data_IF_174335421808
#
_entry.id   IF_174335421808
#
_cell.length_a   1.000
_cell.length_b   1.000
_cell.length_c   1.000
_cell.angle_alpha   90.00
_cell.angle_beta   90.00
_cell.angle_gamma   90.00
#
_symmetry.space_group_name_H-M   'P 1'
#
loop_
_entity.id
_entity.type
_entity.pdbx_description
1 polymer ?
#
# COMPACT_ATOMS: atom_id res chain seq x y z
N UNK A 1 30.90 -14.20 -33.68
CA UNK A 1 30.06 -13.22 -33.28
C UNK A 1 28.74 -13.77 -32.84
N UNK A 2 28.27 -14.78 -33.60
CA UNK A 2 26.82 -15.38 -33.40
C UNK A 2 26.96 -16.42 -32.11
N UNK A 3 28.27 -17.22 -32.08
CA UNK A 3 28.20 -18.12 -30.73
C UNK A 3 28.73 -17.05 -29.31
N UNK A 4 29.54 -15.91 -29.70
CA UNK A 4 28.68 -14.88 -28.04
C UNK A 4 27.71 -14.38 -27.68
N UNK A 5 26.89 -14.11 -28.96
CA UNK A 5 25.51 -13.60 -28.82
C UNK A 5 24.71 -14.68 -27.98
N UNK A 6 24.71 -15.94 -28.54
CA UNK A 6 24.10 -17.32 -27.61
C UNK A 6 24.40 -17.46 -26.67
N UNK A 7 26.22 -17.39 -26.14
CA UNK A 7 26.68 -17.40 -24.65
C UNK A 7 25.94 -16.94 -23.67
N UNK A 8 25.87 -14.92 -24.47
CA UNK A 8 25.56 -13.91 -23.54
C UNK A 8 24.11 -14.01 -23.40
N UNK A 9 23.17 -14.47 -23.75
CA UNK A 9 22.03 -15.05 -24.18
C UNK A 9 21.36 -15.92 -22.90
N UNK A 10 22.44 -17.17 -22.66
CA UNK A 10 22.44 -18.15 -21.95
C UNK A 10 22.55 -17.79 -20.24
N UNK A 11 23.63 -16.83 -20.44
CA UNK A 11 24.43 -15.92 -18.88
C UNK A 11 22.97 -15.82 -18.39
N UNK A 12 22.04 -14.54 -19.34
CA UNK A 12 20.94 -13.75 -18.64
C UNK A 12 20.26 -14.73 -18.06
N UNK A 13 19.53 -15.86 -18.68
CA UNK A 13 18.53 -17.04 -18.57
C UNK A 13 19.08 -17.36 -16.90
N UNK A 14 20.40 -17.10 -16.57
CA UNK A 14 20.37 -17.73 -15.18
C UNK A 14 19.90 -16.91 -13.95
N UNK A 15 19.73 -15.51 -14.04
CA UNK A 15 19.48 -14.85 -13.23
C UNK A 15 18.12 -14.49 -13.00
N UNK A 16 17.22 -14.82 -13.64
CA UNK A 16 15.83 -14.39 -13.66
C UNK A 16 14.61 -15.88 -13.07
N UNK A 17 15.16 -16.38 -12.05
CA UNK A 17 14.64 -17.11 -10.96
C UNK A 17 14.07 -16.59 -10.19
N UNK A 18 12.80 -15.76 -10.20
CA UNK A 18 12.13 -15.47 -9.09
C UNK A 18 11.23 -16.67 -8.84
N UNK A 19 11.41 -16.88 -6.74
CA UNK A 19 10.86 -18.35 -6.57
C UNK A 19 9.41 -17.73 -5.80
N UNK A 20 8.10 -18.80 -5.45
CA UNK A 20 6.74 -18.20 -4.70
C UNK A 20 7.19 -18.50 -3.68
N UNK A 21 7.18 -18.41 -2.72
CA UNK A 21 7.17 -18.99 -1.46
C UNK A 21 5.40 -18.47 -0.79
N UNK A 22 5.33 -19.49 -0.53
CA UNK A 22 3.94 -19.60 0.03
C UNK A 22 3.60 -19.91 1.46
N UNK A 23 2.49 -19.15 2.09
CA UNK A 23 2.03 -18.90 3.64
C UNK A 23 0.77 -19.11 3.91
N UNK A 24 0.22 -20.73 4.70
CA UNK A 24 -0.43 -20.88 5.21
C UNK A 24 -0.42 -21.17 6.90
N UNK A 25 -1.09 -19.80 7.81
CA UNK A 25 -0.98 -20.12 9.43
C UNK A 25 -2.32 -21.32 10.23
N UNK A 26 -2.95 -21.93 8.66
CA UNK A 26 -3.87 -23.01 9.35
C UNK A 26 -3.53 -24.23 9.87
N UNK A 27 -3.76 -24.83 10.84
CA UNK A 27 -2.87 -25.99 11.15
C UNK A 27 -2.79 -27.08 9.71
N UNK A 28 -3.48 -27.21 8.69
CA UNK A 28 -3.53 -27.85 8.24
C UNK A 28 -3.34 -27.14 6.89
N UNK A 29 -2.58 -26.28 6.53
CA UNK A 29 -2.57 -24.99 5.33
C UNK A 29 -1.59 -25.45 3.95
N UNK A 30 -1.15 -26.56 4.40
CA UNK A 30 -0.60 -27.13 3.01
C UNK A 30 0.74 -26.48 2.35
N UNK A 31 0.78 -25.30 2.91
CA UNK A 31 2.03 -24.05 2.50
C UNK A 31 3.34 -24.38 3.25
N UNK A 32 4.15 -23.64 2.22
CA UNK A 32 6.33 -23.70 2.61
C UNK A 32 6.50 -23.26 4.07
N UNK A 33 5.37 -22.50 4.36
CA UNK A 33 5.45 -21.41 5.73
C UNK A 33 4.14 -20.87 6.35
N UNK A 34 3.99 -20.98 7.95
CA UNK A 34 3.07 -20.77 8.46
C UNK A 34 3.17 -19.44 9.15
N UNK A 35 4.41 -18.09 8.74
CA UNK A 35 4.22 -17.03 8.89
C UNK A 35 4.66 -16.23 7.68
N UNK A 36 4.25 -15.19 7.51
CA UNK A 36 4.97 -14.28 6.17
C UNK A 36 6.17 -14.07 6.63
N UNK A 37 7.06 -14.11 8.12
CA UNK A 37 8.09 -13.30 8.25
C UNK A 37 9.03 -14.54 7.74
N UNK A 38 9.36 -15.39 8.34
CA UNK A 38 9.80 -16.96 7.63
C UNK A 38 9.71 -16.81 6.25
N UNK A 39 8.22 -16.86 5.48
CA UNK A 39 8.70 -16.27 3.61
C UNK A 39 9.36 -15.19 3.44
N UNK A 40 9.29 -14.38 3.68
CA UNK A 40 10.46 -12.72 3.74
C UNK A 40 11.47 -13.49 4.47
N UNK A 41 12.21 -14.24 5.41
CA UNK A 41 13.34 -14.27 5.61
C UNK A 41 13.81 -15.39 4.54
N UNK A 42 13.32 -16.45 3.81
CA UNK A 42 13.39 -17.57 3.10
C UNK A 42 13.83 -16.88 1.48
N UNK A 43 13.04 -15.44 1.02
CA UNK A 43 12.77 -15.01 -0.35
C UNK A 43 14.26 -14.14 -0.29
N UNK A 44 14.22 -14.68 -1.61
CA UNK A 44 15.60 -13.50 -2.59
C UNK A 44 14.70 -12.27 -2.97
N UNK A 45 15.57 -11.40 -3.42
CA UNK A 45 15.01 -10.04 -4.15
C UNK A 45 14.31 -9.98 -5.31
N UNK A 46 13.00 -9.82 -5.95
CA UNK A 46 11.85 -9.93 -6.45
C UNK A 46 11.20 -11.36 -6.53
N UNK A 47 11.39 -12.24 -5.24
CA UNK A 47 10.76 -13.34 -5.08
C UNK A 47 9.12 -12.76 -5.17
N UNK A 48 8.24 -13.75 -5.08
CA UNK A 48 6.96 -13.53 -4.09
C UNK A 48 6.29 -14.12 -3.64
N UNK A 49 5.91 -13.56 -2.48
CA UNK A 49 4.99 -14.46 -0.73
C UNK A 49 3.89 -14.66 -1.71
N UNK A 50 2.91 -16.05 -1.76
CA UNK A 50 1.57 -15.61 -1.93
C UNK A 50 0.85 -16.11 -0.71
N UNK A 51 0.23 -15.12 0.09
CA UNK A 51 -0.62 -15.44 1.58
C UNK A 51 -1.81 -16.31 0.94
N UNK A 52 -2.08 -17.22 1.70
CA UNK A 52 -3.46 -17.93 1.55
C UNK A 52 -4.20 -17.38 2.42
N UNK A 53 -5.65 -17.70 1.91
CA UNK A 53 -6.80 -16.67 2.63
C UNK A 53 -6.92 -18.53 3.83
N UNK A 54 -7.27 -17.32 5.75
CA UNK A 54 -6.96 -18.42 6.42
C UNK A 54 -8.40 -17.28 7.18
N UNK A 55 -8.94 -18.65 8.12
CA UNK A 55 -9.58 -18.11 9.21
C UNK A 55 -8.98 -17.69 10.56
N UNK A 56 -7.78 -17.51 10.57
CA UNK A 56 -6.98 -17.07 11.56
C UNK A 56 -6.07 -15.89 10.98
N UNK A 57 -5.97 -14.74 11.69
CA UNK A 57 -5.12 -13.57 11.36
C UNK A 57 -3.81 -13.62 11.50
N UNK A 58 -2.87 -13.43 10.06
CA UNK A 58 -1.52 -13.72 10.29
C UNK A 58 -1.16 -12.29 10.88
N UNK A 59 -0.02 -12.93 11.62
CA UNK A 59 1.03 -11.64 12.80
C UNK A 59 1.35 -10.49 11.87
N UNK A 60 1.92 -9.77 12.52
CA UNK A 60 2.42 -8.20 11.65
C UNK A 60 3.98 -8.85 10.71
N UNK A 61 4.16 -8.27 9.79
CA UNK A 61 4.85 -8.66 8.92
C UNK A 61 6.19 -7.63 8.64
N UNK A 62 7.59 -7.54 8.56
CA UNK A 62 8.23 -6.49 7.78
C UNK A 62 9.37 -6.81 6.28
N UNK A 63 9.12 -5.69 5.49
CA UNK A 63 10.04 -6.57 4.80
C UNK A 63 11.12 -4.99 4.89
N UNK A 64 12.22 -5.65 4.87
CA UNK A 64 13.74 -4.38 5.39
C UNK A 64 14.72 -5.28 4.06
N UNK A 65 14.89 -3.26 3.21
CA UNK A 65 15.44 -4.16 2.09
C UNK A 65 15.50 -5.00 1.47
N UNK A 66 14.51 -5.37 1.16
CA UNK A 66 14.24 -6.10 -0.35
C UNK A 66 12.83 -5.66 -1.11
N UNK A 67 12.92 -5.91 -2.46
CA UNK A 67 11.81 -5.94 -2.84
C UNK A 67 11.41 -7.33 -3.56
N UNK A 68 9.99 -7.30 -2.88
CA UNK A 68 9.08 -8.43 -2.77
C UNK A 68 7.46 -8.28 -4.01
N UNK A 69 7.16 -9.24 -4.10
CA UNK A 69 5.89 -9.04 -4.18
C UNK A 69 4.98 -9.84 -3.12
N UNK A 70 4.08 -9.36 -2.50
CA UNK A 70 3.40 -10.36 -1.59
C UNK A 70 1.87 -9.92 -2.12
N UNK A 71 1.05 -11.03 -2.25
CA UNK A 71 -0.08 -11.11 -2.76
C UNK A 71 -0.95 -12.30 -1.86
N UNK A 72 -2.28 -11.67 -2.13
CA UNK A 72 -3.41 -12.43 -0.91
C UNK A 72 -4.69 -12.36 -2.11
N UNK A 73 -5.72 -13.40 -1.98
CA UNK A 73 -6.41 -14.01 -2.49
C UNK A 73 -7.52 -12.97 -2.87
N UNK A 74 -7.26 -11.52 -2.11
CA UNK A 74 -8.57 -10.42 -2.79
C UNK A 74 -8.92 -9.85 -1.27
N UNK A 75 -9.31 -8.93 -1.18
CA UNK A 75 -9.92 -8.02 0.12
C UNK A 75 -11.31 -8.65 -0.06
N UNK A 76 -11.86 -8.80 -1.24
CA UNK A 76 -13.51 -9.34 -1.47
C UNK A 76 -13.43 -10.22 -2.58
N UNK A 77 -13.07 -11.23 -2.21
CA UNK A 77 -13.01 -12.83 -3.10
C UNK A 77 -14.33 -13.54 -3.21
N UNK A 78 -15.17 -13.72 -4.47
CA UNK A 78 -15.97 -13.96 -4.96
C UNK A 78 -16.36 -15.34 -5.34
N UNK A 79 -15.82 -16.78 -4.17
CA UNK A 79 -15.68 -17.61 -3.99
C UNK A 79 -16.90 -18.14 -3.04
N UNK A 80 -17.38 -19.36 -3.40
CA UNK A 80 -18.19 -20.66 -2.19
C UNK A 80 -17.38 -20.58 -1.06
N UNK A 81 -16.20 -20.45 -0.50
CA UNK A 81 -15.56 -20.64 0.72
C UNK A 81 -14.10 -19.12 0.84
N UNK A 82 -15.26 -17.71 0.64
CA UNK A 82 -14.56 -16.70 0.25
C UNK A 82 -13.67 -16.22 1.74
N UNK A 83 -12.35 -17.40 2.08
CA UNK A 83 -11.64 -16.72 2.68
C UNK A 83 -10.50 -15.73 2.44
N UNK A 84 -10.50 -14.83 3.41
CA UNK A 84 -9.84 -13.62 3.24
C UNK A 84 -7.52 -13.68 4.04
N UNK A 85 -6.73 -13.46 3.25
CA UNK A 85 -5.98 -13.04 3.97
C UNK A 85 -5.74 -11.87 4.90
N UNK A 86 -5.93 -11.92 6.32
CA UNK A 86 -6.30 -10.83 7.50
C UNK A 86 -5.13 -10.72 8.39
N UNK A 87 -4.21 -9.66 7.88
CA UNK A 87 -2.68 -9.36 8.87
C UNK A 87 -3.30 -7.93 9.49
N UNK A 88 -2.28 -8.35 10.55
CA UNK A 88 -2.56 -7.87 11.98
C UNK A 88 -1.72 -6.49 11.41
N UNK A 89 -0.77 -6.04 10.93
CA UNK A 89 -0.09 -4.93 10.27
C UNK A 89 0.86 -5.22 9.45
N UNK A 90 1.54 -4.09 8.70
CA UNK A 90 2.57 -4.01 7.89
C UNK A 90 3.87 -3.21 7.95
N UNK A 91 5.21 -3.63 8.27
CA UNK A 91 6.04 -2.29 7.43
C UNK A 91 6.84 -2.56 6.29
N UNK A 92 7.35 -2.01 5.77
CA UNK A 92 7.77 -1.80 4.89
C UNK A 92 8.83 -0.58 5.04
N UNK A 93 10.23 -1.04 4.73
CA UNK A 93 11.46 0.08 5.08
C UNK A 93 12.43 0.06 4.41
N UNK A 94 13.50 0.74 3.60
CA UNK A 94 14.82 0.88 3.58
C UNK A 94 15.81 1.69 5.04
N UNK A 95 16.54 0.45 5.64
CA UNK A 95 17.34 0.80 6.43
C UNK A 95 18.63 1.36 5.91
N UNK A 96 19.49 2.29 6.69
CA UNK A 96 20.21 2.90 6.59
C UNK A 96 21.72 2.08 5.14
N UNK A 97 21.50 0.99 5.48
CA UNK A 97 22.07 -0.35 4.54
C UNK A 97 21.87 -0.63 3.62
N UNK A 98 20.38 0.14 2.74
CA UNK A 98 19.93 0.07 2.15
C UNK A 98 20.64 0.32 0.55
N UNK A 99 21.25 -0.26 -0.71
CA UNK A 99 21.66 -0.06 -2.21
C UNK A 99 20.86 -0.24 -3.26
N UNK A 100 20.87 0.22 -4.20
CA UNK A 100 20.11 0.28 -5.33
C UNK A 100 19.90 -1.37 -5.44
N UNK A 101 20.81 -2.70 -4.82
CA UNK A 101 20.29 -3.86 -5.06
C UNK A 101 20.02 -4.65 -3.68
N UNK A 102 19.40 -3.73 -3.05
CA UNK A 102 19.60 -3.87 -1.48
C UNK A 102 18.27 -2.90 -1.30
N UNK A 103 17.11 -3.00 -1.69
CA UNK A 103 16.18 -2.41 -1.33
C UNK A 103 15.00 -2.25 -1.18
N UNK A 104 13.80 -2.29 -0.89
CA UNK A 104 12.06 -2.05 -0.59
C UNK A 104 11.49 -1.74 -1.69
N UNK A 105 12.28 -0.45 -2.85
CA UNK A 105 11.66 0.04 -3.57
C UNK A 105 11.16 -0.67 -4.63
N UNK A 106 10.28 -0.15 -5.23
CA UNK A 106 9.54 -1.28 -6.06
C UNK A 106 9.13 -2.49 -5.38
N UNK A 107 8.25 -2.73 -4.22
CA UNK A 107 7.53 -3.87 -3.64
C UNK A 107 6.07 -3.55 -4.17
N UNK A 108 5.75 -4.70 -4.11
CA UNK A 108 4.31 -4.65 -4.69
C UNK A 108 3.22 -5.24 -3.57
N UNK A 109 2.35 -4.61 -2.88
CA UNK A 109 1.07 -5.14 -2.19
C UNK A 109 0.42 -5.64 -2.50
N UNK A 110 -0.65 -6.82 -2.47
CA UNK A 110 -1.99 -6.86 -3.71
C UNK A 110 -2.49 -8.16 -2.68
N UNK A 111 -4.15 -7.81 -3.05
CA UNK A 111 -4.80 -8.80 -2.27
C UNK A 111 -5.13 -9.17 -0.62
N UNK A 112 -4.73 -8.08 -0.07
CA UNK A 112 -4.36 -8.43 1.36
C UNK A 112 -5.48 -7.05 2.01
N UNK A 113 -5.70 -7.96 3.61
CA UNK A 113 -6.67 -6.96 4.31
C UNK A 113 -5.60 -7.00 5.35
N UNK A 114 -5.39 -5.54 5.78
CA UNK A 114 -4.87 -5.04 7.11
C UNK A 114 -6.09 -4.78 8.35
N UNK A 115 -5.83 -5.19 9.45
CA UNK A 115 -6.57 -4.45 10.80
C UNK A 115 -5.85 -3.49 10.85
N UNK A 116 -4.68 -3.27 11.28
CA UNK A 116 -4.17 -2.06 11.44
C UNK A 116 -3.68 -1.24 10.67
N UNK A 117 -2.59 -0.35 10.46
CA UNK A 117 -1.80 -0.03 9.52
C UNK A 117 -0.82 -0.29 8.93
N UNK A 118 -0.57 0.01 7.46
CA UNK A 118 0.22 -0.08 6.61
C UNK A 118 1.51 1.50 6.70
N UNK A 119 2.58 0.68 7.19
CA UNK A 119 3.63 1.80 7.57
C UNK A 119 4.90 1.77 6.65
N UNK A 120 4.95 2.62 6.16
CA UNK A 120 5.99 3.17 4.73
C UNK A 120 6.94 3.70 5.27
N UNK A 121 8.64 3.56 4.79
CA UNK A 121 9.68 4.34 5.38
C UNK A 121 9.54 4.71 6.93
N UNK A 122 8.99 3.76 7.80
CA UNK A 122 9.36 4.43 9.15
C UNK A 122 9.42 3.22 9.96
N UNK A 123 10.39 3.31 11.44
CA UNK A 123 10.43 2.13 11.87
C UNK A 123 11.78 2.15 12.61
N UNK A 124 12.56 3.13 12.39
CA UNK A 124 13.74 3.77 12.91
C UNK A 124 14.09 5.46 12.31
N UNK A 125 14.37 6.29 13.48
CA UNK A 125 15.21 7.23 12.48
C UNK A 125 15.65 7.79 11.87
N UNK A 126 16.66 6.39 11.44
CA UNK A 126 17.45 6.54 10.27
C UNK A 126 17.09 5.93 9.30
N UNK A 127 16.00 5.75 8.97
CA UNK A 127 15.39 5.01 7.75
C UNK A 127 15.48 5.71 6.57
N UNK A 128 15.15 4.77 5.57
CA UNK A 128 15.36 5.83 4.57
C UNK A 128 14.22 6.08 3.16
N UNK A 129 14.08 6.60 2.44
CA UNK A 129 12.65 6.52 1.30
C UNK A 129 12.80 5.39 0.94
N UNK A 130 11.48 4.67 0.62
CA UNK A 130 10.70 3.55 -0.11
C UNK A 130 9.96 4.36 -1.72
N UNK A 131 10.35 3.90 -2.41
CA UNK A 131 9.98 4.61 -4.16
C UNK A 131 9.24 3.35 -4.71
N UNK A 132 8.35 3.98 -5.19
CA UNK A 132 8.18 3.08 -6.40
C UNK A 132 7.45 2.05 -6.55
N UNK A 133 6.38 1.95 -4.90
CA UNK A 133 5.32 0.97 -4.37
C UNK A 133 4.27 0.70 -5.89
N UNK A 134 3.50 -0.07 -5.51
CA UNK A 134 2.33 -1.02 -5.96
C UNK A 134 1.79 -1.19 -4.90
N UNK A 135 0.17 -0.98 -4.82
CA UNK A 135 -0.77 -1.58 -4.06
C UNK A 135 -2.27 -1.70 -4.93
N UNK A 136 -2.27 -2.90 -4.54
CA UNK A 136 -3.60 -3.25 -5.54
C UNK A 136 -4.63 -3.80 -4.75
N UNK A 137 -5.95 -4.24 -4.85
CA UNK A 137 -6.67 -4.75 -4.67
C UNK A 137 -6.90 -4.96 -3.32
N UNK A 138 -6.35 -4.19 -2.20
CA UNK A 138 -6.35 -4.10 -0.75
C UNK A 138 -7.53 -3.47 0.17
N UNK A 139 -7.67 -3.99 1.19
CA UNK A 139 -8.31 -3.66 2.02
C UNK A 139 -7.77 -2.88 3.36
N UNK A 140 -7.57 -1.34 3.61
CA UNK A 140 -6.63 -0.59 5.08
C UNK A 140 -7.92 -0.40 5.66
N UNK A 141 -7.91 -1.04 7.45
CA UNK A 141 -8.52 -0.88 8.21
C UNK A 141 -7.83 0.32 9.57
N UNK A 142 -6.30 0.03 9.25
CA UNK A 142 -5.90 1.04 10.20
C UNK A 142 -5.10 2.29 9.20
N UNK A 143 -5.42 2.45 7.90
CA UNK A 143 -5.13 3.59 6.94
C UNK A 143 -3.62 2.94 6.64
N UNK A 144 -2.74 3.80 5.75
CA UNK A 144 -1.67 3.50 5.15
C UNK A 144 -0.92 5.25 5.41
N UNK A 145 0.49 4.59 6.30
CA UNK A 145 1.04 5.85 7.19
C UNK A 145 3.04 5.95 5.76
N UNK A 146 2.99 6.77 5.50
CA UNK A 146 4.06 7.41 4.58
C UNK A 146 4.98 8.11 5.35
N UNK A 147 6.43 7.92 5.96
CA UNK A 147 6.82 8.89 6.96
C UNK A 147 7.71 9.87 6.29
N UNK A 148 8.94 8.56 5.67
CA UNK A 148 9.98 9.71 4.58
C UNK A 148 9.59 9.91 3.34
N UNK A 149 10.67 10.90 2.56
CA UNK A 149 9.94 11.26 1.51
C UNK A 149 10.03 10.13 0.36
N UNK A 150 9.06 9.95 -0.55
CA UNK A 150 8.82 9.22 -1.59
C UNK A 150 8.24 9.26 -2.32
N UNK A 151 8.47 8.33 -3.39
CA UNK A 151 8.18 8.87 -4.51
C UNK A 151 7.20 7.74 -5.67
N UNK A 152 6.66 8.08 -6.71
CA UNK A 152 5.63 6.84 -7.70
C UNK A 152 5.30 5.67 -7.15
N UNK A 153 4.09 6.04 -6.56
CA UNK A 153 3.25 4.66 -5.73
C UNK A 153 1.27 4.89 -6.89
N UNK A 154 1.69 4.03 -6.84
CA UNK A 154 0.67 3.52 -7.20
C UNK A 154 -0.90 2.37 -6.54
N UNK A 155 -1.80 3.39 -5.82
CA UNK A 155 -2.31 2.76 -4.91
C UNK A 155 -3.93 2.70 -5.51
N UNK A 156 -4.68 1.44 -6.24
CA UNK A 156 -5.41 1.30 -7.02
C UNK A 156 -6.68 0.30 -6.44
N UNK A 157 -7.53 0.03 -6.65
CA UNK A 157 -8.41 -0.83 -6.50
C UNK A 157 -8.78 -1.29 -5.20
N UNK A 158 -8.56 -0.30 -4.07
CA UNK A 158 -8.14 -0.33 -2.65
C UNK A 158 -9.52 0.02 -1.98
N UNK A 159 -9.76 -0.56 -1.47
CA UNK A 159 -10.88 -0.28 0.09
C UNK A 159 -10.21 0.09 1.21
N UNK A 160 -10.35 1.61 1.83
CA UNK A 160 -9.65 2.20 3.02
C UNK A 160 -10.95 1.97 3.65
N UNK A 161 -10.90 1.80 4.96
CA UNK A 161 -12.39 2.05 6.00
C UNK A 161 -11.75 1.68 7.11
N UNK A 162 -12.82 2.79 7.96
CA UNK A 162 -12.58 2.30 9.57
C UNK A 162 -12.78 3.96 10.19
N UNK A 163 -12.97 3.69 11.61
CA UNK A 163 -12.84 4.75 12.11
C UNK A 163 -11.98 6.09 11.88
N UNK A 164 -10.60 5.10 11.94
CA UNK A 164 -9.31 5.78 12.12
C UNK A 164 -8.28 6.01 10.51
N UNK A 165 -8.81 4.69 9.60
CA UNK A 165 -8.16 4.42 8.19
C UNK A 165 -8.12 5.87 7.14
N UNK A 166 -7.05 6.28 7.12
CA UNK A 166 -6.50 7.49 6.42
C UNK A 166 -5.29 7.02 5.65
N UNK A 167 -4.77 7.95 4.53
CA UNK A 167 -3.61 8.10 3.82
C UNK A 167 -3.15 9.01 4.99
N UNK A 168 -1.69 8.84 5.62
CA UNK A 168 -1.09 10.21 6.33
C UNK A 168 0.21 9.78 5.62
N UNK A 169 0.71 11.66 5.48
CA UNK A 169 2.02 11.32 5.22
C UNK A 169 3.05 12.23 6.16
N UNK A 170 4.38 11.93 6.38
CA UNK A 170 5.09 12.44 7.54
C UNK A 170 5.04 14.64 6.83
N UNK A 171 5.42 14.94 7.89
CA UNK A 171 4.77 16.46 7.48
C UNK A 171 6.40 17.33 7.01
N UNK A 172 7.15 16.57 7.54
CA UNK A 172 8.46 17.40 6.61
C UNK A 172 9.30 17.00 5.59
N UNK A 173 8.94 15.76 4.96
CA UNK A 173 9.77 15.09 3.68
C UNK A 173 8.80 15.85 2.48
N UNK A 174 9.02 15.84 1.67
CA UNK A 174 8.64 15.75 0.17
C UNK A 174 8.32 14.74 -0.81
N UNK A 175 7.71 15.13 -1.13
CA UNK A 175 6.20 13.60 -1.82
C UNK A 175 6.00 13.64 -3.40
N UNK A 176 5.97 12.99 -4.36
CA UNK A 176 6.23 13.06 -5.47
C UNK A 176 5.53 12.20 -6.64
N UNK A 177 4.58 12.16 -6.99
CA UNK A 177 4.18 11.16 -8.42
C UNK A 177 3.49 9.80 -7.77
N UNK A 178 1.53 10.25 -7.00
CA UNK A 178 1.48 9.54 -6.52
C UNK A 178 0.01 9.46 -7.18
N UNK A 179 -0.73 8.38 -7.74
CA UNK A 179 -1.53 7.95 -8.30
C UNK A 179 -2.85 6.95 -7.10
N UNK A 180 -3.69 7.52 -7.24
CA UNK A 180 -4.50 6.95 -6.20
C UNK A 180 -6.47 6.71 -7.77
N UNK A 181 -5.90 5.88 -7.62
CA UNK A 181 -7.28 5.48 -8.26
C UNK A 181 -8.34 4.31 -8.24
N UNK A 182 -9.40 4.23 -8.68
CA UNK A 182 -10.62 2.88 -8.14
C UNK A 182 -10.70 2.94 -7.28
N UNK A 183 -10.22 3.82 -5.93
CA UNK A 183 -10.71 3.14 -4.78
C UNK A 183 -11.57 3.91 -4.14
N UNK A 184 -12.28 2.71 -2.92
CA UNK A 184 -13.19 3.21 -2.06
C UNK A 184 -12.85 3.72 -0.58
N UNK A 185 -12.86 4.92 -0.64
CA UNK A 185 -12.72 5.81 0.81
C UNK A 185 -13.59 5.53 1.62
N UNK A 186 -13.81 5.05 2.86
CA UNK A 186 -14.98 5.18 3.43
C UNK A 186 -14.63 5.32 5.14
N UNK A 187 -15.07 6.44 5.16
CA UNK A 187 -14.62 6.56 6.76
C UNK A 187 -15.96 6.56 8.05
N UNK A 188 -16.03 5.35 9.00
CA UNK A 188 -17.16 4.90 10.01
C UNK A 188 -16.85 6.02 11.03
N UNK A 189 -16.42 6.91 11.30
CA UNK A 189 -16.50 8.20 12.22
C UNK A 189 -16.07 9.42 12.04
N UNK A 190 -16.76 10.97 12.69
CA UNK A 190 -16.82 12.01 12.78
C UNK A 190 -15.31 12.57 12.36
N UNK A 191 -14.99 13.32 12.03
CA UNK A 191 -13.89 14.81 11.49
C UNK A 191 -12.68 13.97 11.60
N UNK A 192 -12.52 12.61 10.96
CA UNK A 192 -11.18 11.86 10.36
C UNK A 192 -11.63 12.01 9.08
N UNK A 193 -10.51 12.95 8.21
CA UNK A 193 -10.36 13.25 6.95
C UNK A 193 -9.61 11.98 6.28
N UNK A 194 -9.96 11.89 4.80
CA UNK A 194 -9.21 10.79 4.29
C UNK A 194 -7.77 10.96 3.85
N UNK A 195 -7.23 11.86 4.10
CA UNK A 195 -5.61 12.10 3.82
C UNK A 195 -5.59 13.12 5.19
N UNK A 196 -4.26 13.00 5.26
CA UNK A 196 -3.78 14.26 6.21
C UNK A 196 -2.34 14.28 5.69
N UNK A 197 -1.59 15.43 6.28
CA UNK A 197 -0.09 16.36 6.14
C UNK A 197 0.22 15.99 4.47
N UNK A 198 -0.62 16.58 3.74
CA UNK A 198 -0.56 16.99 2.07
C UNK A 198 0.17 18.16 1.78
N UNK A 199 0.92 18.43 2.78
CA UNK A 199 1.59 19.99 2.50
C UNK A 199 2.83 19.77 1.35
N UNK A 200 3.45 18.91 1.39
CA UNK A 200 4.82 19.30 0.66
C UNK A 200 4.88 18.57 -0.69
N UNK A 201 3.40 18.04 -1.36
CA UNK A 201 2.86 17.10 -1.94
C UNK A 201 3.72 17.87 -4.01
N UNK A 202 3.83 16.91 -4.35
CA UNK A 202 3.80 17.45 -5.91
C UNK A 202 3.30 15.92 -7.27
N UNK A 203 2.60 16.71 -8.16
CA UNK A 203 1.83 15.63 -8.56
C UNK A 203 1.03 14.30 -8.35
N UNK A 204 -0.25 14.59 -7.02
CA UNK A 204 -0.84 13.88 -6.56
C UNK A 204 -2.09 14.21 -7.14
N UNK A 205 -2.37 12.97 -7.82
CA UNK A 205 -3.86 12.70 -8.40
C UNK A 205 -4.84 11.42 -7.59
N UNK A 206 -5.83 11.88 -7.52
CA UNK A 206 -6.76 11.37 -6.76
C UNK A 206 -7.97 11.14 -8.44
N UNK A 207 -8.05 9.60 -9.21
CA UNK A 207 -8.73 9.99 -10.31
C UNK A 207 -10.04 8.61 -9.87
N UNK A 208 -11.08 8.85 -10.18
CA UNK A 208 -12.10 7.76 -10.67
C UNK A 208 -12.41 6.83 -9.15
N UNK A 209 -12.10 7.91 -7.58
CA UNK A 209 -12.66 7.16 -6.54
C UNK A 209 -13.82 7.34 -6.25
N UNK A 210 -14.02 6.68 -4.86
CA UNK A 210 -15.43 7.01 -4.33
C UNK A 210 -15.35 7.19 -2.68
N UNK A 211 -15.42 8.67 -2.20
CA UNK A 211 -15.09 9.11 -0.85
C UNK A 211 -16.94 9.18 -0.26
N UNK A 212 -16.53 8.65 0.51
CA UNK A 212 -18.04 9.03 1.69
C UNK A 212 -17.73 8.07 3.01
N UNK A 213 -18.45 8.63 3.82
CA UNK A 213 -19.13 8.51 4.96
C UNK A 213 -19.85 8.46 5.80
N UNK A 214 -20.15 7.51 7.13
CA UNK A 214 -21.30 7.08 7.27
C UNK A 214 -21.77 8.19 8.22
N UNK A 215 -21.37 9.76 8.81
CA UNK A 215 -21.12 10.27 9.66
C UNK A 215 -21.74 11.71 9.34
N UNK A 216 -22.82 12.08 9.06
CA UNK A 216 -23.56 13.11 8.37
C UNK A 216 -23.67 14.18 9.50
N UNK A 217 -22.89 14.13 10.75
CA UNK A 217 -23.23 15.56 11.55
C UNK A 217 -22.80 16.63 11.12
N UNK A 218 -23.39 17.66 11.58
CA UNK A 218 -23.64 18.90 11.13
C UNK A 218 -22.29 19.74 10.55
N UNK A 219 -21.06 19.18 10.44
CA UNK A 219 -20.36 19.87 10.25
C UNK A 219 -19.48 19.34 8.55
N UNK A 220 -19.98 17.93 8.57
CA UNK A 220 -19.39 17.22 7.22
C UNK A 220 -17.98 16.53 7.76
N UNK A 221 -17.64 15.26 7.17
CA UNK A 221 -16.77 14.71 7.50
C UNK A 221 -15.82 15.61 6.28
N UNK A 222 -14.45 15.87 6.94
CA UNK A 222 -13.54 16.62 5.53
C UNK A 222 -13.39 15.80 4.48
N UNK A 223 -12.75 16.21 3.71
CA UNK A 223 -11.80 15.66 2.79
C UNK A 223 -10.13 14.82 3.65
N UNK A 224 -9.75 15.95 4.32
CA UNK A 224 -8.23 16.05 5.06
C UNK A 224 -8.62 16.41 6.26
N UNK A 225 -7.56 16.10 7.13
CA UNK A 225 -7.45 16.42 8.87
C UNK A 225 -7.14 17.45 9.16
N UNK A 226 -6.23 17.88 7.81
CA UNK A 226 -5.10 18.89 7.85
C UNK A 226 -4.65 19.58 6.59
N UNK A 227 -3.95 20.63 6.34
CA UNK A 227 -3.87 21.26 4.85
C UNK A 227 -3.25 20.50 4.17
N UNK A 228 -3.65 20.25 3.32
CA UNK A 228 -3.49 19.39 1.93
C UNK A 228 -3.39 20.04 1.08
N UNK A 229 -2.63 20.23 0.11
CA UNK A 229 -2.22 21.66 -1.45
C UNK A 229 -1.44 20.92 -2.64
N UNK A 230 -2.14 21.39 -3.72
CA UNK A 230 -1.57 20.95 -4.75
C UNK A 230 -1.72 19.61 -5.58
N UNK A 231 -2.90 19.47 -5.17
CA UNK A 231 -3.35 17.72 -5.63
C UNK A 231 -5.11 17.82 -6.53
N UNK A 232 -4.69 16.93 -7.53
CA UNK A 232 -5.72 16.78 -8.21
C UNK A 232 -6.31 15.68 -8.48
N UNK A 233 -8.09 16.15 -8.34
CA UNK A 233 -8.91 15.35 -8.17
C UNK A 233 -10.23 15.23 -9.67
N UNK A 234 -9.94 14.00 -10.71
CA UNK A 234 -10.42 13.88 -11.58
C UNK A 234 -11.48 12.87 -11.31
N UNK A 235 -12.91 13.09 -11.95
CA UNK A 235 -14.09 12.14 -12.32
C UNK A 235 -14.08 11.07 -10.58
N UNK A 236 -14.02 11.72 -9.50
CA UNK A 236 -14.23 11.11 -8.22
C UNK A 236 -15.78 11.47 -7.57
N UNK A 237 -16.21 10.57 -7.08
CA UNK A 237 -17.12 11.05 -6.87
C UNK A 237 -17.39 11.02 -4.96
N UNK A 238 -17.94 12.23 -4.59
CA UNK A 238 -17.87 12.43 -3.13
C UNK A 238 -19.57 12.21 -2.55
N UNK A 239 -19.34 11.73 -1.35
CA UNK A 239 -20.86 11.59 -0.64
C UNK A 239 -20.60 11.64 1.02
N UNK A 240 -21.37 12.87 0.87
CA UNK A 240 -20.73 13.56 2.29
C UNK A 240 -19.87 13.81 2.66
N UNK A 241 -19.14 14.58 1.78
CA UNK A 241 -17.75 14.76 2.36
C UNK A 241 -18.00 16.75 1.97
N UNK A 242 -17.02 17.44 3.15
CA UNK A 242 -16.70 18.71 3.00
C UNK A 242 -15.95 18.82 2.05
N UNK A 243 -15.67 19.15 1.03
CA UNK A 243 -14.29 19.51 0.19
C UNK A 243 -13.76 21.25 1.06
N UNK A 244 -14.28 21.87 1.12
CA UNK A 244 -14.16 23.32 1.33
C UNK A 244 -13.05 23.25 2.40
N UNK A 245 -12.97 22.48 3.71
CA UNK A 245 -11.62 22.77 4.63
C UNK A 245 -10.85 21.54 4.75
N UNK A 246 -9.35 22.30 4.40
CA UNK A 246 -8.06 21.72 4.56
C UNK A 246 -7.38 21.49 3.17
N UNK A 247 -8.13 22.03 2.44
CA UNK A 247 -7.94 21.40 0.81
C UNK A 247 -7.57 22.45 0.42
N UNK A 248 -6.49 22.61 0.05
CA UNK A 248 -5.85 24.44 -0.52
C UNK A 248 -5.00 24.04 -2.00
N UNK A 249 -5.40 25.15 -3.49
CA UNK A 249 -3.99 24.95 -4.41
C UNK A 249 -4.33 23.73 -4.90
N UNK A 250 -5.83 23.13 -4.90
CA UNK A 250 -5.92 21.91 -5.59
C UNK A 250 -7.03 22.23 -6.57
N UNK A 251 -6.81 21.05 -7.57
CA UNK A 251 -7.80 21.23 -8.97
C UNK A 251 -8.90 20.26 -9.20
N UNK A 252 -9.92 20.74 -9.66
CA UNK A 252 -10.91 19.32 -9.35
C UNK A 252 -11.56 19.49 -10.70
N UNK A 253 -11.36 18.25 -11.65
CA UNK A 253 -12.23 17.87 -12.43
C UNK A 253 -13.28 16.80 -13.24
N UNK A 254 -14.55 17.42 -13.06
CA UNK A 254 -15.43 16.21 -13.44
C UNK A 254 -15.42 15.61 -11.82
N UNK A 255 -16.15 16.13 -10.92
CA UNK A 255 -16.45 15.48 -9.53
C UNK A 255 -17.51 15.80 -8.74
#
# INVERSE_FOLDING_TARGET
>A
MKKLILLALTLFTLQANAVVHTVNNAQNGGAQFTTINDAINAAAMGDTIYVHGSPLVYAAFNVTDKKLTIMGPGWAPQKNNAVRAIIASAIIRNSTASTPTKTSNGTEIQGLVFNGAVSISIGSILDMSVSNMRIDRCEFRGGIDIVYGASNYIIENCYITGSLARVTLGSTSSYSNFLFQNNIFRIGGFNNGFIANFNNVSNFIFSHNLFMTDAPGAGGSNASNATAKNLTFSNNIFVNINLNTGIEFSTFNNN
#
